data_IF_301141558248
#
_entry.id   IF_301141558248
#
_cell.length_a   1.000
_cell.length_b   1.000
_cell.length_c   1.000
_cell.angle_alpha   90.00
_cell.angle_beta   90.00
_cell.angle_gamma   90.00
#
_symmetry.space_group_name_H-M   'P 1'
#
loop_
_entity.id
_entity.type
_entity.pdbx_description
1 polymer ?
#
# COMPACT_ATOMS: atom_id res chain seq x y z
N UNK A 1 -0.11 10.89 -9.53
CA UNK A 1 -1.68 9.79 -9.93
C UNK A 1 -1.98 9.58 -11.52
N UNK A 2 -1.71 9.98 -11.69
CA UNK A 2 -2.13 9.74 -13.39
C UNK A 2 -2.34 8.23 -13.82
N UNK A 3 -1.35 7.60 -13.00
CA UNK A 3 -0.99 5.94 -13.28
C UNK A 3 -1.88 5.54 -12.41
N UNK A 4 -2.43 5.63 -11.21
CA UNK A 4 -3.85 5.46 -10.48
C UNK A 4 -5.12 5.19 -10.90
N UNK A 5 -5.71 6.25 -12.56
CA UNK A 5 -6.58 6.22 -13.30
C UNK A 5 -6.65 4.74 -13.84
N UNK A 6 -5.98 3.67 -13.86
CA UNK A 6 -6.08 2.84 -14.51
C UNK A 6 -7.07 1.66 -13.23
N UNK A 7 -8.04 0.92 -14.20
CA UNK A 7 -9.07 0.44 -13.44
C UNK A 7 -8.90 -1.32 -12.51
N UNK A 8 -9.06 -1.04 -11.53
CA UNK A 8 -8.28 -2.54 -11.01
C UNK A 8 -9.53 -3.10 -9.90
N UNK A 9 -9.70 -4.13 -10.24
CA UNK A 9 -10.55 -5.48 -9.77
C UNK A 9 -10.25 -5.25 -8.07
N UNK A 10 -11.26 -5.08 -7.19
CA UNK A 10 -11.40 -5.62 -6.06
C UNK A 10 -11.86 -7.25 -6.10
N UNK A 11 -11.14 -7.82 -5.07
CA UNK A 11 -11.20 -8.90 -5.26
C UNK A 11 -12.69 -9.63 -4.69
N UNK A 12 -13.15 -8.84 -4.29
CA UNK A 12 -15.41 -8.90 -4.00
C UNK A 12 -15.52 -8.65 -5.20
N UNK A 13 -15.19 -8.08 -6.66
CA UNK A 13 -15.88 -7.37 -7.62
C UNK A 13 -15.76 -6.11 -7.49
N UNK A 14 -15.99 -5.19 -8.51
CA UNK A 14 -16.09 -4.09 -8.75
C UNK A 14 -14.49 -3.31 -8.94
N UNK A 15 -14.22 -1.83 -9.60
CA UNK A 15 -13.08 -1.46 -10.09
C UNK A 15 -13.07 0.05 -9.20
N UNK A 16 -11.52 0.49 -9.28
CA UNK A 16 -11.47 2.09 -8.30
C UNK A 16 -10.39 2.73 -8.92
N UNK A 17 -10.81 4.10 -9.67
CA UNK A 17 -9.86 4.68 -10.60
C UNK A 17 -8.90 5.41 -9.12
N UNK A 18 -8.00 5.98 -9.66
CA UNK A 18 -6.92 6.72 -8.42
C UNK A 18 -7.85 7.94 -7.61
N UNK A 19 -8.36 8.40 -8.67
CA UNK A 19 -9.48 9.57 -8.11
C UNK A 19 -10.59 9.06 -7.32
N UNK A 20 -10.94 8.35 -7.43
CA UNK A 20 -12.22 7.82 -6.08
C UNK A 20 -11.38 7.01 -5.11
N UNK A 21 -10.58 7.07 -4.67
CA UNK A 21 -9.57 6.79 -4.12
C UNK A 21 -8.78 7.94 -3.11
N UNK A 22 -8.78 9.09 -3.80
CA UNK A 22 -7.90 10.71 -3.46
C UNK A 22 -8.93 10.88 -2.15
N UNK A 23 -8.18 11.12 -1.20
CA UNK A 23 -9.21 12.11 0.31
C UNK A 23 -8.76 13.31 0.28
N UNK A 24 -9.61 14.13 1.07
CA UNK A 24 -9.73 15.55 0.77
C UNK A 24 -7.58 15.96 1.01
N UNK A 25 -7.09 15.32 2.20
CA UNK A 25 -5.35 15.79 2.25
C UNK A 25 -4.86 14.79 1.41
N UNK A 26 -5.05 13.81 1.03
CA UNK A 26 -4.27 12.77 0.25
C UNK A 26 -4.67 11.15 -0.11
N UNK A 27 -3.97 10.51 -0.47
CA UNK A 27 -3.98 9.21 -0.72
C UNK A 27 -2.44 8.53 -0.44
N UNK A 28 -2.92 7.34 0.36
CA UNK A 28 -1.53 6.09 0.43
C UNK A 28 -2.16 5.18 -0.11
N UNK A 29 -0.63 4.86 -1.21
CA UNK A 29 -1.16 3.74 -2.28
C UNK A 29 0.18 2.80 -1.25
N UNK A 30 -0.15 1.87 -0.87
CA UNK A 30 0.59 0.48 -0.69
C UNK A 30 0.42 -0.98 -1.49
N UNK A 31 1.84 -0.70 -2.00
CA UNK A 31 1.97 -2.35 -2.62
C UNK A 31 2.66 -3.56 -1.46
N UNK A 32 1.70 -4.50 -1.58
CA UNK A 32 1.60 -5.75 -0.65
C UNK A 32 0.89 -6.81 -1.39
N UNK A 33 1.15 -7.67 -0.75
CA UNK A 33 0.96 -9.05 -1.38
C UNK A 33 0.75 -10.29 0.21
N UNK A 34 0.44 -11.24 0.59
CA UNK A 34 -0.39 -11.94 0.51
C UNK A 34 0.49 -13.17 1.01
N UNK A 35 1.63 -13.57 0.61
CA UNK A 35 3.01 -14.46 0.76
C UNK A 35 3.93 -13.50 1.34
N UNK A 36 4.70 -12.74 1.40
CA UNK A 36 5.78 -11.77 1.78
C UNK A 36 5.74 -11.65 2.63
N UNK A 37 6.74 -12.57 3.44
CA UNK A 37 7.22 -12.42 5.04
C UNK A 37 7.18 -10.97 5.90
N UNK A 38 8.18 -9.89 4.86
CA UNK A 38 7.75 -8.87 4.89
C UNK A 38 6.63 -8.24 4.97
N UNK A 39 5.73 -8.46 4.25
CA UNK A 39 3.94 -8.05 4.57
C UNK A 39 3.30 -8.31 5.49
N UNK A 40 3.48 -9.99 6.18
CA UNK A 40 3.26 -10.69 6.83
C UNK A 40 3.58 -10.06 8.39
N UNK A 41 4.96 -9.28 8.51
CA UNK A 41 5.92 -8.95 9.37
C UNK A 41 4.79 -7.57 9.85
N UNK A 42 4.09 -6.81 8.83
CA UNK A 42 3.82 -5.39 9.29
C UNK A 42 2.09 -5.90 8.83
N UNK A 43 1.41 -6.82 8.68
CA UNK A 43 0.55 -6.32 8.31
C UNK A 43 -0.59 -6.05 9.29
N UNK A 44 -0.56 -6.43 10.15
CA UNK A 44 -1.33 -5.70 12.17
C UNK A 44 -1.65 -4.10 12.28
N UNK A 45 -0.17 -3.52 11.31
CA UNK A 45 -0.15 -2.33 11.89
C UNK A 45 -0.37 -2.03 10.53
N UNK A 46 -0.31 -2.35 9.34
CA UNK A 46 -0.97 -2.04 8.30
C UNK A 46 -2.76 -1.38 8.21
N UNK A 47 -3.38 -2.79 9.11
CA UNK A 47 -4.62 -2.98 9.66
C UNK A 47 -5.13 -1.63 10.25
N UNK A 48 -4.00 -1.27 11.28
CA UNK A 48 -4.21 -0.40 12.65
C UNK A 48 -3.99 0.90 11.72
N UNK A 49 -3.08 1.32 11.16
CA UNK A 49 -3.24 2.64 9.85
C UNK A 49 -4.57 2.95 9.79
N UNK A 50 -5.08 1.99 8.16
CA UNK A 50 -6.39 1.61 7.95
C UNK A 50 -7.30 2.33 8.79
N UNK A 51 -7.59 1.68 10.38
CA UNK A 51 -8.28 2.31 11.08
C UNK A 51 -8.08 3.77 11.70
N UNK A 52 -7.01 4.05 12.30
CA UNK A 52 -6.52 5.68 12.52
C UNK A 52 -6.70 6.34 11.94
N UNK A 53 -6.36 6.22 10.82
CA UNK A 53 -6.79 7.37 9.86
C UNK A 53 -8.12 7.59 8.74
N UNK A 54 -9.01 6.47 9.17
CA UNK A 54 -10.16 6.52 8.34
C UNK A 54 -11.11 7.24 7.98
N UNK A 55 -10.77 8.16 9.16
CA UNK A 55 -11.98 9.86 9.34
C UNK A 55 -10.69 10.82 9.03
N UNK A 56 -9.61 10.77 8.79
CA UNK A 56 -8.44 11.65 8.81
C UNK A 56 -8.62 12.64 7.68
N UNK A 57 -9.49 12.15 6.20
CA UNK A 57 -9.66 12.62 5.23
C UNK A 57 -8.48 12.32 4.18
N UNK A 58 -7.29 11.05 4.76
CA UNK A 58 -6.75 10.59 3.29
C UNK A 58 -7.33 9.24 3.42
N UNK A 59 -7.27 8.73 2.23
CA UNK A 59 -8.00 7.74 0.97
C UNK A 59 -6.70 6.93 1.52
N UNK A 60 -6.80 5.35 1.77
CA UNK A 60 -5.75 4.97 1.59
C UNK A 60 -5.79 3.26 0.41
N UNK A 61 -5.67 2.89 -0.30
CA UNK A 61 -5.53 1.79 -1.04
C UNK A 61 -4.03 0.89 -1.00
N UNK A 62 -4.95 -0.22 -0.81
CA UNK A 62 -3.79 -1.76 -1.27
C UNK A 62 -3.60 -2.18 -2.27
N UNK A 63 -2.74 -2.37 -3.08
CA UNK A 63 -2.55 -3.23 -4.37
C UNK A 63 -1.81 -4.21 -4.47
N UNK A 64 -2.22 -5.52 -5.22
CA UNK A 64 -1.06 -6.83 -5.02
C UNK A 64 -0.82 -6.89 -6.76
N UNK A 65 0.39 -6.69 -7.52
CA UNK A 65 0.90 -6.79 -8.60
C UNK A 65 1.52 -8.37 -8.99
N UNK A 66 1.28 -9.42 -8.01
CA UNK A 66 2.06 -10.35 -8.38
C UNK A 66 1.22 -11.36 -9.38
N UNK A 67 1.92 -12.46 -10.14
CA UNK A 67 1.73 -13.32 -10.65
C UNK A 67 0.88 -14.21 -10.49
N UNK A 68 0.04 -14.54 -10.24
CA UNK A 68 -1.00 -15.50 -9.63
C UNK A 68 -0.77 -16.74 -9.60
N UNK A 69 -0.77 -16.74 -11.25
CA UNK A 69 -0.21 -18.14 -11.94
C UNK A 69 0.81 -18.73 -11.03
N UNK A 70 2.05 -18.13 -10.75
CA UNK A 70 2.72 -19.28 -10.46
C UNK A 70 2.85 -18.30 -8.74
N UNK A 71 2.09 -17.81 -7.74
CA UNK A 71 1.63 -17.51 -6.42
C UNK A 71 0.43 -17.49 -6.36
N UNK A 72 0.00 -18.25 -6.50
CA UNK A 72 -1.46 -18.68 -6.12
C UNK A 72 -2.11 -18.02 -4.49
N UNK A 73 -1.35 -18.00 -3.63
CA UNK A 73 -1.54 -17.32 -2.55
C UNK A 73 -1.81 -15.75 -2.33
N UNK A 74 -1.55 -15.39 -3.97
CA UNK A 74 -2.27 -13.48 -3.79
C UNK A 74 -3.21 -13.40 -4.95
N UNK A 75 -3.71 -14.66 -5.59
CA UNK A 75 -5.06 -14.93 -6.04
C UNK A 75 -6.17 -13.98 -5.62
N UNK A 76 -6.94 -12.93 -6.52
CA UNK A 76 -8.06 -12.31 -5.91
C UNK A 76 -9.07 -12.83 -4.62
N UNK A 77 -9.26 -14.29 -4.54
CA UNK A 77 -9.99 -14.99 -3.63
C UNK A 77 -9.30 -15.34 -2.11
N UNK A 78 -7.97 -15.20 -2.26
CA UNK A 78 -6.91 -15.25 -1.19
C UNK A 78 -6.63 -13.74 -0.38
N UNK A 79 -6.67 -12.65 -1.85
CA UNK A 79 -6.70 -11.68 -1.33
C UNK A 79 -8.14 -10.80 -0.18
N UNK A 80 -9.16 -11.66 -0.01
CA UNK A 80 -10.23 -11.11 0.11
C UNK A 80 -10.24 -12.02 1.04
N UNK A 81 -10.16 -13.34 1.73
CA UNK A 81 -9.42 -13.77 2.49
C UNK A 81 -8.66 -13.35 3.59
N UNK A 82 -7.78 -12.64 3.20
CA UNK A 82 -6.26 -11.98 3.78
C UNK A 82 -6.86 -10.91 4.51
N UNK A 83 -7.59 -9.84 3.66
CA UNK A 83 -8.47 -8.45 3.97
C UNK A 83 -9.40 -8.96 4.98
N UNK A 84 -10.37 -9.81 5.34
CA UNK A 84 -11.32 -9.99 6.20
C UNK A 84 -10.63 -10.54 7.55
N UNK A 85 -9.41 -11.50 7.07
CA UNK A 85 -8.66 -11.98 8.26
C UNK A 85 -7.87 -11.08 9.31
N UNK A 86 -7.30 -9.90 8.20
CA UNK A 86 -6.49 -9.30 8.95
C UNK A 86 -7.43 -8.11 9.39
N UNK A 87 -8.96 -7.45 8.59
CA UNK A 87 -9.61 -7.03 9.20
C UNK A 87 -8.89 -5.33 8.52
N UNK A 88 -8.58 -5.47 7.77
CA UNK A 88 -8.48 -4.18 6.36
C UNK A 88 -9.78 -3.49 6.07
N UNK A 89 -9.97 -1.96 6.49
CA UNK A 89 -10.86 -1.44 6.49
C UNK A 89 -10.78 -0.60 5.08
N UNK A 90 -9.88 -0.24 4.42
CA UNK A 90 -9.10 0.00 2.92
C UNK A 90 -9.31 -1.01 2.33
N UNK A 91 -9.51 -0.67 0.63
CA UNK A 91 -9.51 -1.34 -0.55
C UNK A 91 -8.23 -2.43 -1.00
N UNK A 92 -8.46 -3.46 -1.19
CA UNK A 92 -7.33 -4.41 -1.52
C UNK A 92 -7.31 -4.77 -3.09
N UNK A 93 -7.11 -4.01 -3.97
CA UNK A 93 -6.83 -4.14 -5.76
C UNK A 93 -5.88 -5.12 -5.93
N UNK A 94 -6.58 -5.70 -6.95
CA UNK A 94 -5.50 -6.62 -7.69
C UNK A 94 -5.24 -5.75 -8.82
N UNK A 95 -3.96 -5.70 -9.58
CA UNK A 95 -3.54 -5.44 -10.79
C UNK A 95 -2.81 -6.26 -11.96
N UNK A 96 -4.17 -7.24 -12.25
CA UNK A 96 -3.52 -8.28 -13.15
C UNK A 96 -3.06 -8.12 -14.45
N UNK A 97 -2.91 -6.94 -14.47
CA UNK A 97 -1.54 -6.57 -16.08
C UNK A 97 -0.47 -5.85 -15.93
N UNK A 98 -0.16 -5.96 -14.03
CA UNK A 98 1.15 -5.28 -13.73
C UNK A 98 1.11 -4.05 -14.21
N UNK A 99 0.09 -3.16 -14.66
CA UNK A 99 0.75 -1.88 -14.96
C UNK A 99 0.69 -0.81 -14.67
N UNK A 100 -0.04 -1.23 -13.26
CA UNK A 100 -0.33 -0.02 -11.38
C UNK A 100 0.88 0.06 -11.33
N UNK A 101 2.01 -1.28 -11.05
CA UNK A 101 2.96 -1.39 -10.46
C UNK A 101 3.98 -0.99 -11.22
N UNK A 102 4.44 -1.10 -12.51
CA UNK A 102 5.35 -0.36 -13.61
C UNK A 102 4.58 1.17 -13.56
N UNK A 103 3.84 1.86 -13.72
CA UNK A 103 3.38 3.02 -13.32
C UNK A 103 3.99 4.01 -12.00
N UNK A 104 3.80 3.02 -11.23
CA UNK A 104 4.08 3.31 -10.09
C UNK A 104 5.89 3.61 -9.55
N UNK A 105 6.26 2.67 -10.74
CA UNK A 105 7.72 2.31 -10.48
C UNK A 105 8.46 1.24 -9.21
N UNK A 106 6.86 0.72 -8.72
CA UNK A 106 7.05 -0.23 -7.59
C UNK A 106 7.77 -1.15 -7.32
N UNK A 107 9.07 -1.34 -6.07
CA UNK A 107 9.93 -2.23 -6.58
C UNK A 107 9.69 -3.48 -5.68
N UNK A 108 9.04 -3.44 -4.63
CA UNK A 108 9.58 -4.32 -4.01
C UNK A 108 7.67 -4.17 -3.17
N UNK A 109 7.46 -5.50 -1.94
CA UNK A 109 6.29 -5.44 -1.35
C UNK A 109 6.69 -5.59 0.01
N UNK A 110 6.46 -4.81 1.23
CA UNK A 110 5.63 -3.34 1.14
C UNK A 110 6.39 -2.93 0.48
N UNK A 111 5.67 -1.71 -0.16
CA UNK A 111 6.06 -0.31 -0.92
C UNK A 111 5.19 0.83 -0.51
N UNK A 112 5.66 1.60 -0.21
CA UNK A 112 4.59 3.47 0.11
C UNK A 112 5.09 4.60 -0.34
N UNK A 113 3.46 4.65 -1.06
CA UNK A 113 3.62 6.06 -1.50
C UNK A 113 2.61 7.16 -0.74
N UNK A 114 2.99 7.87 -0.02
CA UNK A 114 1.71 9.17 -0.10
C UNK A 114 1.74 10.36 -0.94
N UNK A 115 0.40 10.46 -1.17
CA UNK A 115 0.12 11.48 -2.17
C UNK A 115 -0.67 12.74 -1.59
N UNK A 116 -0.41 14.14 -1.76
CA UNK A 116 -1.57 14.71 -1.04
C UNK A 116 -2.55 15.36 -1.72
N UNK A 117 -3.28 16.21 -1.20
CA UNK A 117 -4.78 16.75 -2.27
C UNK A 117 -5.27 16.99 -3.33
N UNK A 118 -3.81 17.72 -3.81
CA UNK A 118 -3.69 18.07 -5.50
C UNK A 118 -2.76 17.07 -6.54
N UNK A 119 -2.23 15.71 -5.48
CA UNK A 119 -2.00 14.25 -6.07
C UNK A 119 -0.77 14.11 -6.87
N UNK A 120 -0.32 15.32 -5.90
CA UNK A 120 1.87 15.11 -6.00
C UNK A 120 1.94 14.50 -4.83
N UNK A 121 3.12 13.36 -5.23
CA UNK A 121 4.19 12.37 -4.35
C UNK A 121 4.53 13.71 -3.56
N UNK A 122 5.01 12.62 -2.28
CA UNK A 122 5.38 13.94 -0.72
C UNK A 122 6.04 12.96 0.05
N UNK A 123 5.69 11.79 -0.12
CA UNK A 123 6.41 10.21 0.73
C UNK A 123 6.55 9.14 -0.04
N UNK A 124 7.96 8.53 -0.68
CA UNK A 124 8.12 7.61 -0.67
C UNK A 124 9.58 6.72 -0.06
N UNK A 125 8.62 5.66 0.93
CA UNK A 125 9.44 4.87 1.89
C UNK A 125 9.16 3.59 2.79
N UNK A 126 9.78 3.44 3.22
CA UNK A 126 9.72 2.54 4.76
C UNK A 126 8.36 2.77 5.31
N UNK A 127 8.08 1.83 6.06
CA UNK A 127 6.63 1.69 7.40
C UNK A 127 7.64 2.34 8.27
N UNK A 128 8.84 1.87 9.01
CA UNK A 128 9.59 1.64 10.25
C UNK A 128 10.97 0.74 9.58
N UNK A 129 11.68 0.88 11.04
CA UNK A 129 12.84 0.62 11.00
C UNK A 129 12.77 -0.86 11.33
N UNK A 130 11.72 -1.81 11.43
CA UNK A 130 10.94 -2.87 11.71
C UNK A 130 11.67 -4.06 11.01
N UNK A 131 12.04 -5.11 10.95
CA UNK A 131 12.42 -6.26 9.48
C UNK A 131 11.73 -7.18 10.24
N UNK A 132 11.59 -8.56 9.17
CA UNK A 132 11.03 -10.17 9.71
C UNK A 132 12.47 -10.57 10.53
N UNK A 133 12.57 -11.31 12.00
CA UNK A 133 13.71 -11.42 12.39
C UNK A 133 14.45 -10.58 12.95
N UNK A 134 14.38 -9.44 13.25
CA UNK A 134 14.70 -7.98 13.88
C UNK A 134 13.87 -7.99 15.35
N UNK A 135 14.58 -7.24 16.69
CA UNK A 135 14.11 -7.32 17.73
C UNK A 135 13.49 -5.84 17.85
N UNK A 136 13.45 -4.87 16.75
CA UNK A 136 12.70 -3.31 16.27
C UNK A 136 11.01 -4.18 16.44
N UNK A 137 10.53 -3.10 17.33
CA UNK A 137 8.94 -3.25 17.15
C UNK A 137 8.47 -2.66 15.84
N UNK A 138 7.49 -3.18 15.46
CA UNK A 138 6.69 -2.48 14.43
C UNK A 138 5.50 -1.54 14.79
N UNK A 139 6.02 -0.47 14.49
CA UNK A 139 5.71 0.79 14.88
C UNK A 139 4.81 2.00 14.14
N UNK A 140 5.26 1.75 12.67
CA UNK A 140 4.78 2.27 11.61
C UNK A 140 5.70 3.86 11.50
N UNK A 141 6.13 3.81 12.75
CA UNK A 141 7.01 5.48 13.00
C UNK A 141 7.05 6.35 11.59
N UNK A 142 7.59 6.00 10.73
CA UNK A 142 8.19 6.87 9.45
C UNK A 142 6.94 7.13 8.25
N UNK A 143 6.17 6.35 8.02
CA UNK A 143 5.10 6.45 7.28
C UNK A 143 3.61 7.20 8.19
N UNK A 144 3.55 6.92 9.40
CA UNK A 144 2.53 7.48 10.47
C UNK A 144 3.30 9.36 10.86
N UNK A 145 4.45 9.21 10.68
CA UNK A 145 5.02 10.79 10.72
C UNK A 145 4.55 11.64 9.31
N UNK A 146 5.03 10.96 8.44
CA UNK A 146 4.73 11.30 7.28
C UNK A 146 2.92 11.72 7.21
N UNK A 147 2.07 11.18 7.51
CA UNK A 147 0.95 10.86 6.98
C UNK A 147 0.27 12.16 7.97
N UNK A 148 0.82 12.23 9.39
CA UNK A 148 0.49 13.22 10.80
C UNK A 148 0.98 14.34 9.81
N UNK A 149 1.86 14.66 9.64
CA UNK A 149 2.39 15.98 9.09
C UNK A 149 1.43 16.51 8.13
N UNK A 150 0.82 15.36 6.81
CA UNK A 150 0.46 16.08 6.03
C UNK A 150 -0.93 16.26 6.31
N UNK A 151 -1.70 15.42 7.25
CA UNK A 151 -3.18 15.86 7.78
C UNK A 151 -2.89 16.99 8.63
N UNK A 152 -2.10 17.84 9.13
CA UNK A 152 -1.43 18.90 10.15
C UNK A 152 -1.89 19.47 9.28
N UNK A 153 -1.67 20.04 7.66
CA UNK A 153 -0.36 20.60 6.87
C UNK A 153 0.90 21.15 6.71
N UNK A 154 1.70 20.43 7.81
CA UNK A 154 3.03 20.42 8.10
C UNK A 154 3.78 20.06 7.04
N UNK A 155 5.38 20.29 7.07
CA UNK A 155 5.98 19.80 5.85
C UNK A 155 6.24 18.61 6.29
N UNK A 156 6.71 17.46 5.46
CA UNK A 156 6.78 15.90 5.60
C UNK A 156 8.29 16.02 5.39
N UNK A 157 8.73 14.99 6.10
CA UNK A 157 9.88 14.62 6.37
C UNK A 157 11.25 14.27 5.29
N UNK A 158 12.36 15.41 4.73
CA UNK A 158 12.38 15.70 3.84
C UNK A 158 13.50 14.03 3.34
N UNK A 159 14.32 13.60 4.41
CA UNK A 159 14.77 12.46 4.39
C UNK A 159 13.78 10.93 4.60
N UNK A 160 13.97 10.41 3.36
CA UNK A 160 12.92 9.61 3.69
C UNK A 160 13.83 7.75 3.44
N UNK A 161 13.57 6.80 4.04
CA UNK A 161 14.50 5.75 3.72
C UNK A 161 13.77 5.06 3.17
N UNK A 162 14.50 4.18 1.93
CA UNK A 162 13.47 3.47 1.28
C UNK A 162 13.03 2.35 1.64
N UNK A 163 11.45 1.74 0.94
CA UNK A 163 11.16 0.49 1.44
C UNK A 163 11.91 -0.31 1.20
N UNK A 164 11.98 -1.76 2.30
CA UNK A 164 12.68 -2.87 1.77
C UNK A 164 11.76 -4.22 2.06
N UNK A 165 11.45 -4.92 0.82
CA UNK A 165 10.99 -6.16 1.10
C UNK A 165 11.04 -7.18 0.02
N UNK A 166 10.26 -7.74 -0.22
CA UNK A 166 10.27 -8.80 -1.64
C UNK A 166 10.03 -8.12 -2.89
N UNK A 167 10.97 -8.63 -3.79
CA UNK A 167 10.37 -7.98 -5.55
C UNK A 167 9.09 -8.42 -5.40
N UNK A 168 8.48 -7.74 -6.32
CA UNK A 168 6.65 -7.84 -6.94
C UNK A 168 7.51 -9.32 -8.22
N UNK A 169 6.69 -10.09 -7.74
CA UNK A 169 6.57 -10.92 -9.06
C UNK A 169 5.80 -10.74 -10.32
N UNK A 170 6.89 -10.26 -11.15
CA UNK A 170 6.32 -10.02 -12.69
C UNK A 170 6.14 -11.15 -13.15
N UNK A 171 5.30 -11.01 -14.43
CA UNK A 171 4.72 -12.45 -15.57
C UNK A 171 6.25 -12.60 -15.98
N UNK A 172 6.16 -13.70 -16.82
CA UNK A 172 7.22 -14.12 -17.78
C UNK A 172 6.31 -13.22 -19.30
N UNK A 173 7.33 -12.86 -20.07
CA UNK A 173 6.88 -12.20 -21.94
C UNK A 173 6.66 -13.71 -22.13
#
# INVERSE_FOLDING_TARGET
LAAVQQVHHRPRGGTMTGAGALGEHGLLVMFICNHCPFVIHVADELAAIGRDYADSGLGAVAISSNDVANYPDDAPDKMAEEAEHRGYVFPYLYDETQGVARAFDAACTPDFFLYDGEGLLVYRGQLDDSRPGSDDPVTGADLRAAMDALVAGEAIPAEQIPSLGCNIKWKSD
#
